data_IF_201849687160
#
_entry.id   IF_201849687160
#
_cell.length_a   1.000
_cell.length_b   1.000
_cell.length_c   1.000
_cell.angle_alpha   90.00
_cell.angle_beta   90.00
_cell.angle_gamma   90.00
#
_symmetry.space_group_name_H-M   'P 1'
#
loop_
_entity.id
_entity.type
_entity.pdbx_description
1 polymer ?
#
# COMPACT_ATOMS: atom_id res chain seq x y z
N UNK A 1 -37.46 -18.84 9.57
CA UNK A 1 -36.09 -18.60 10.28
C UNK A 1 -34.70 -19.19 10.07
N UNK A 2 -34.65 -19.01 8.77
CA UNK A 2 -33.25 -19.36 8.13
C UNK A 2 -32.11 -18.99 8.98
N UNK A 3 -31.26 -20.18 8.91
CA UNK A 3 -29.79 -20.40 9.57
C UNK A 3 -28.50 -19.74 9.13
N UNK A 4 -27.99 -19.30 9.80
CA UNK A 4 -26.59 -18.62 9.26
C UNK A 4 -26.16 -19.46 8.51
N UNK A 5 -25.50 -18.15 7.44
CA UNK A 5 -24.58 -18.47 6.36
C UNK A 5 -22.61 -18.53 6.87
N UNK A 6 -22.42 -19.65 6.92
CA UNK A 6 -21.21 -20.29 6.82
C UNK A 6 -20.18 -19.11 6.79
N UNK A 7 -19.26 -18.40 7.28
CA UNK A 7 -18.78 -17.51 7.12
C UNK A 7 -17.03 -18.31 6.56
N UNK A 8 -16.62 -17.77 5.45
CA UNK A 8 -15.80 -18.43 4.75
C UNK A 8 -14.66 -18.62 5.39
N UNK A 9 -14.31 -20.25 5.70
CA UNK A 9 -12.84 -20.55 6.77
C UNK A 9 -11.52 -20.13 6.09
N UNK A 10 -11.19 -19.05 6.40
CA UNK A 10 -9.68 -18.69 6.36
C UNK A 10 -8.95 -19.22 5.28
N UNK A 11 -8.23 -19.45 4.74
CA UNK A 11 -7.81 -20.37 3.87
C UNK A 11 -6.35 -20.34 4.19
N UNK A 12 -5.77 -21.31 4.87
CA UNK A 12 -4.43 -21.41 5.52
C UNK A 12 -3.66 -20.70 4.35
N UNK A 13 -3.26 -19.60 4.85
CA UNK A 13 -2.38 -18.90 3.82
C UNK A 13 -1.05 -19.86 3.71
N UNK A 14 -0.98 -19.95 2.72
CA UNK A 14 0.06 -20.47 2.30
C UNK A 14 1.60 -19.34 3.09
N UNK A 15 2.94 -19.83 3.13
CA UNK A 15 3.88 -19.11 3.48
C UNK A 15 3.96 -18.00 2.60
N UNK A 16 4.06 -16.71 2.78
CA UNK A 16 4.15 -15.81 1.98
C UNK A 16 5.42 -14.63 2.27
N UNK A 17 5.81 -13.76 0.86
CA UNK A 17 6.86 -13.14 1.79
C UNK A 17 6.64 -11.54 2.56
N UNK A 18 7.20 -10.77 2.74
CA UNK A 18 6.95 -9.91 3.94
C UNK A 18 6.54 -9.31 2.23
N UNK A 19 6.52 -8.84 1.17
CA UNK A 19 6.68 -8.45 -0.02
C UNK A 19 5.16 -8.64 -0.25
N UNK A 20 4.95 -9.89 -0.57
CA UNK A 20 3.72 -9.80 -0.87
C UNK A 20 2.75 -9.55 0.16
N UNK A 21 2.88 -9.78 1.28
CA UNK A 21 2.14 -9.53 3.01
C UNK A 21 1.61 -8.25 3.15
N UNK A 22 2.80 -7.27 2.49
CA UNK A 22 3.00 -5.67 2.66
C UNK A 22 1.81 -5.21 1.25
N UNK A 23 1.88 -5.29 0.30
CA UNK A 23 1.24 -5.10 -0.89
C UNK A 23 -0.32 -5.90 -0.53
N UNK A 24 -0.94 -6.92 -0.18
CA UNK A 24 -2.16 -7.04 0.40
C UNK A 24 -2.71 -5.92 1.12
N UNK A 25 -1.51 -5.78 1.99
CA UNK A 25 -2.10 -4.60 3.38
C UNK A 25 -2.33 -3.34 2.19
N UNK A 26 -1.31 -3.05 1.26
CA UNK A 26 -1.22 -1.52 1.00
C UNK A 26 -2.62 -1.82 -0.15
N UNK A 27 -3.24 -2.90 -0.72
CA UNK A 27 -4.34 -2.47 -1.56
C UNK A 27 -5.39 -2.41 -0.38
N UNK A 28 -5.59 -3.02 0.70
CA UNK A 28 -7.10 -3.23 1.46
C UNK A 28 -6.79 -1.70 2.11
N UNK A 29 -5.84 -1.08 2.47
CA UNK A 29 -5.92 0.27 2.45
C UNK A 29 -6.29 1.14 1.85
N UNK A 30 -6.27 1.00 0.34
CA UNK A 30 -6.52 1.40 -0.78
C UNK A 30 -8.24 1.63 -0.52
N UNK A 31 -8.53 0.24 -0.39
CA UNK A 31 -9.94 0.19 -0.93
C UNK A 31 -10.66 1.07 0.66
N UNK A 32 -9.70 0.70 1.73
CA UNK A 32 -10.11 1.40 2.92
C UNK A 32 -10.14 3.61 2.96
N UNK A 33 -8.97 3.77 2.05
CA UNK A 33 -9.45 5.05 1.87
C UNK A 33 -10.31 5.56 1.01
N UNK A 34 -11.01 4.95 0.13
CA UNK A 34 -11.78 5.46 -1.07
C UNK A 34 -13.06 4.48 -0.33
N UNK A 35 -13.20 3.96 0.69
CA UNK A 35 -14.49 3.65 1.24
C UNK A 35 -14.87 4.39 2.57
N UNK A 36 -13.67 5.97 3.21
CA UNK A 36 -13.98 6.86 3.64
C UNK A 36 -13.33 6.44 5.36
N UNK A 37 -12.38 5.91 5.37
CA UNK A 37 -11.47 5.16 6.76
C UNK A 37 -10.11 5.48 6.56
N UNK A 38 -9.57 6.35 6.13
CA UNK A 38 -7.99 6.92 6.17
C UNK A 38 -7.19 6.58 7.10
N UNK A 39 -7.94 6.57 8.65
CA UNK A 39 -7.50 6.11 9.77
C UNK A 39 -6.86 4.59 9.91
N UNK A 40 -7.82 3.78 9.27
CA UNK A 40 -7.83 2.17 9.20
C UNK A 40 -6.42 2.42 8.06
N UNK A 41 -6.66 2.75 6.95
CA UNK A 41 -6.02 2.63 5.98
C UNK A 41 -4.46 2.79 6.66
N UNK A 42 -4.11 3.98 7.05
CA UNK A 42 -2.75 4.45 6.90
C UNK A 42 -2.15 4.05 8.46
N UNK A 43 -3.03 2.54 9.26
CA UNK A 43 -2.75 1.44 10.28
C UNK A 43 -2.06 0.36 9.08
N UNK A 44 -2.67 0.01 8.66
CA UNK A 44 -2.68 -0.86 7.19
C UNK A 44 -1.35 -0.87 7.06
N UNK A 45 -1.07 0.34 6.78
CA UNK A 45 0.23 1.15 5.65
C UNK A 45 1.51 0.89 6.60
N UNK A 46 1.48 1.26 7.90
CA UNK A 46 2.53 1.47 8.88
C UNK A 46 2.81 -0.07 9.04
N UNK A 47 1.37 -0.94 9.34
CA UNK A 47 2.00 -2.34 9.35
C UNK A 47 2.73 -3.13 8.34
N UNK A 48 2.07 -2.68 6.88
CA UNK A 48 2.80 -3.35 5.94
C UNK A 48 4.49 -2.92 6.00
N UNK A 49 4.91 -1.44 6.08
CA UNK A 49 6.03 -0.95 6.81
C UNK A 49 7.03 -1.88 7.71
N UNK A 50 6.40 -1.86 9.10
CA UNK A 50 6.62 -2.83 9.66
C UNK A 50 7.13 -4.78 8.95
N UNK A 51 5.96 -5.41 8.40
CA UNK A 51 6.74 -6.11 7.59
C UNK A 51 7.41 -6.02 7.31
N UNK A 52 7.86 -5.27 6.16
CA UNK A 52 9.27 -4.78 5.06
C UNK A 52 10.02 -5.07 6.18
N UNK A 53 10.42 -4.41 7.18
CA UNK A 53 11.27 -3.93 8.36
C UNK A 53 12.01 -5.09 8.66
N UNK A 54 10.50 -5.99 9.16
CA UNK A 54 11.08 -7.60 9.80
C UNK A 54 11.11 -8.52 9.04
N UNK A 55 11.28 -8.18 7.85
CA UNK A 55 11.57 -9.39 6.79
C UNK A 55 10.82 -10.53 6.44
N UNK A 56 11.14 -11.47 5.25
CA UNK A 56 10.55 -12.89 5.90
C UNK A 56 12.19 -14.27 5.12
N UNK A 57 11.63 -15.14 5.49
CA UNK A 57 12.12 -16.41 5.29
C UNK A 57 11.69 -16.88 3.37
N UNK A 58 10.88 -16.03 3.33
CA UNK A 58 10.19 -16.71 2.21
C UNK A 58 10.10 -15.22 0.85
N UNK A 59 10.94 -16.39 -0.74
CA UNK A 59 10.62 -14.98 -1.74
C UNK A 59 9.37 -15.14 -2.32
N UNK A 60 9.40 -13.75 -2.59
CA UNK A 60 8.16 -13.04 -3.46
C UNK A 60 8.00 -14.60 -5.09
N UNK A 61 6.99 -14.43 -5.61
CA UNK A 61 7.07 -15.22 -6.83
C UNK A 61 7.34 -14.26 -7.93
N UNK A 62 8.55 -15.46 -8.82
CA UNK A 62 8.81 -14.45 -10.20
C UNK A 62 8.62 -13.61 -10.58
N UNK A 63 6.69 -13.53 -10.87
CA UNK A 63 6.18 -12.71 -11.69
C UNK A 63 6.03 -11.08 -10.70
N UNK A 64 6.22 -11.48 -9.37
CA UNK A 64 5.84 -9.93 -8.34
C UNK A 64 7.33 -8.74 -8.28
N UNK A 65 8.02 -8.40 -9.77
CA UNK A 65 8.39 -7.52 -9.18
C UNK A 65 8.31 -6.30 -9.39
N UNK A 66 7.11 -5.82 -9.52
CA UNK A 66 6.83 -4.57 -9.54
C UNK A 66 6.37 -4.19 -8.09
N UNK A 67 6.41 -4.51 -7.31
CA UNK A 67 6.25 -4.18 -5.62
C UNK A 67 7.32 -3.81 -5.39
N UNK A 68 7.43 -2.57 -4.27
CA UNK A 68 8.66 -2.11 -3.59
C UNK A 68 8.22 -1.61 -2.36
N UNK A 69 9.09 -1.14 -1.15
CA UNK A 69 9.11 0.14 -0.33
C UNK A 69 8.26 1.55 -0.84
N UNK A 70 9.22 1.34 -1.94
CA UNK A 70 9.18 2.63 -2.85
C UNK A 70 7.30 2.85 -3.37
N UNK A 71 7.04 1.99 -4.03
CA UNK A 71 5.53 1.69 -4.09
C UNK A 71 4.49 1.62 -3.12
N UNK A 72 5.00 1.23 -2.04
CA UNK A 72 4.04 1.11 -0.61
C UNK A 72 4.32 2.73 0.15
N UNK A 73 5.36 3.27 -0.01
CA UNK A 73 5.33 4.68 0.12
C UNK A 73 4.29 5.65 -0.94
N UNK A 74 4.26 5.11 -1.96
CA UNK A 74 3.53 5.69 -2.97
C UNK A 74 1.82 5.95 -2.51
N UNK A 75 1.58 4.63 -1.74
CA UNK A 75 0.16 4.05 -1.51
C UNK A 75 -0.05 5.07 -0.18
N UNK A 76 0.58 5.32 0.84
CA UNK A 76 0.78 6.16 1.87
C UNK A 76 0.59 7.57 1.15
N UNK A 77 1.45 7.83 0.19
CA UNK A 77 1.22 9.46 0.25
C UNK A 77 -0.26 9.81 -0.51
N UNK A 78 -0.60 8.94 -1.07
CA UNK A 78 -1.80 8.93 -1.83
C UNK A 78 -3.41 8.94 -0.80
N UNK A 79 -2.77 7.82 0.14
CA UNK A 79 -3.47 7.91 1.61
C UNK A 79 -3.93 8.95 2.47
N UNK A 80 -2.58 9.80 2.54
CA UNK A 80 -2.27 11.09 3.15
C UNK A 80 -3.09 11.91 2.58
N UNK A 81 -3.11 12.27 1.33
CA UNK A 81 -3.78 13.33 -0.04
C UNK A 81 -5.39 12.93 0.53
N UNK A 82 -5.91 11.72 0.59
CA UNK A 82 -7.36 11.65 0.55
C UNK A 82 -7.75 11.74 2.15
N UNK A 83 -7.11 11.99 3.16
CA UNK A 83 -7.09 12.43 4.63
C UNK A 83 -7.06 13.32 4.63
N UNK A 84 -6.72 14.52 3.64
CA UNK A 84 -6.32 15.81 4.14
C UNK A 84 -5.03 16.40 4.78
N UNK A 85 -4.23 15.30 5.00
CA UNK A 85 -3.12 15.54 5.70
C UNK A 85 -2.10 15.91 4.27
N UNK A 86 -2.25 17.45 4.21
CA UNK A 86 -1.81 17.31 3.09
C UNK A 86 0.26 17.73 2.55
N UNK A 87 0.53 18.48 3.72
CA UNK A 87 1.90 18.52 4.25
C UNK A 87 2.62 17.39 4.00
N UNK A 88 1.96 16.19 4.93
CA UNK A 88 2.27 14.61 4.81
C UNK A 88 2.78 13.89 3.23
N UNK A 89 1.56 14.22 3.00
CA UNK A 89 1.39 13.87 1.51
C UNK A 89 2.29 14.43 0.37
N UNK A 90 2.30 15.88 0.40
CA UNK A 90 3.32 16.79 -0.12
C UNK A 90 4.90 15.64 0.43
N UNK A 91 5.22 15.94 1.34
CA UNK A 91 6.59 15.38 1.77
C UNK A 91 6.93 13.89 1.47
N UNK A 92 6.02 13.10 1.53
CA UNK A 92 5.98 11.70 0.86
C UNK A 92 5.90 11.49 -0.55
N UNK A 93 5.03 11.90 -0.77
CA UNK A 93 4.84 12.16 -2.63
C UNK A 93 6.17 12.58 -3.38
N UNK A 94 6.66 13.73 -2.80
CA UNK A 94 8.40 14.51 -3.28
C UNK A 94 9.31 13.31 -3.23
N UNK A 95 9.53 12.50 -2.10
CA UNK A 95 10.38 11.36 -1.36
C UNK A 95 10.30 10.52 -2.71
N UNK A 96 8.96 10.20 -2.97
CA UNK A 96 9.12 8.46 -3.77
C UNK A 96 9.29 9.51 -5.26
N UNK A 97 8.73 10.51 -5.85
CA UNK A 97 9.30 11.02 -6.62
C UNK A 97 10.64 11.58 -7.18
N UNK A 98 11.60 11.77 -6.16
CA UNK A 98 12.90 11.74 -6.19
C UNK A 98 13.69 10.14 -6.19
N UNK A 99 12.89 9.06 -5.73
CA UNK A 99 13.58 7.93 -6.01
C UNK A 99 13.06 6.99 -7.09
N UNK A 100 11.64 7.77 -7.28
CA UNK A 100 11.44 6.91 -8.26
C UNK A 100 12.54 6.34 -9.95
N UNK A 101 12.20 5.17 -10.29
CA UNK A 101 13.56 4.85 -11.85
C UNK A 101 13.05 5.98 -12.76
N UNK A 102 13.80 6.18 -13.55
CA UNK A 102 13.78 7.01 -14.44
C UNK A 102 11.85 6.55 -15.60
N UNK A 103 12.52 4.60 -15.70
CA UNK A 103 11.70 4.13 -16.15
C UNK A 103 10.32 3.93 -15.92
N UNK A 104 9.95 4.22 -14.65
CA UNK A 104 8.65 4.35 -14.14
C UNK A 104 7.85 5.25 -14.97
N UNK A 105 7.42 5.44 -15.96
CA UNK A 105 6.77 6.58 -16.14
C UNK A 105 5.86 6.72 -16.07
N UNK A 106 4.87 5.33 -16.18
CA UNK A 106 3.35 5.76 -15.51
C UNK A 106 2.99 5.88 -13.99
N UNK A 107 4.26 5.51 -13.29
CA UNK A 107 3.86 5.41 -11.38
C UNK A 107 4.31 7.19 -11.73
N UNK A 108 5.35 7.60 -12.45
CA UNK A 108 5.68 9.40 -11.83
C UNK A 108 4.51 10.13 -12.29
N UNK A 109 3.87 9.66 -13.48
CA UNK A 109 2.73 10.42 -13.77
C UNK A 109 1.61 10.66 -13.17
N UNK A 110 1.17 9.45 -12.14
CA UNK A 110 -0.04 9.40 -11.29
C UNK A 110 0.53 10.31 -9.78
N UNK A 111 2.22 10.27 -9.00
CA UNK A 111 2.84 11.20 -7.93
C UNK A 111 2.66 12.54 -8.46
N UNK A 112 2.77 13.21 -9.69
CA UNK A 112 3.22 14.58 -10.09
C UNK A 112 1.47 14.72 -10.07
N UNK A 113 0.61 14.03 -10.81
CA UNK A 113 -1.01 14.09 -10.86
C UNK A 113 -1.34 14.36 -9.19
N UNK A 114 -1.04 13.51 -8.35
CA UNK A 114 -1.18 13.68 -6.56
C UNK A 114 -0.76 15.19 -5.79
N UNK A 115 0.71 15.14 -6.62
CA UNK A 115 1.25 16.27 -6.17
C UNK A 115 0.82 17.61 -6.16
N UNK A 116 0.22 17.75 -7.19
CA UNK A 116 -0.90 19.04 -8.34
C UNK A 116 -1.79 19.21 -7.13
N UNK A 117 -2.26 18.15 -6.48
CA UNK A 117 -3.64 18.51 -5.40
C UNK A 117 -3.22 18.41 -4.21
N UNK A 118 -2.42 18.27 -3.84
CA UNK A 118 -1.77 18.87 -2.40
C UNK A 118 -1.41 20.57 -2.43
#
# INVERSE_FOLDING_TARGET
>A
MPARGDAPSAARRAPASAEFLAWLDAVEAECLTRCGDPRAALTLLRHAEDILDAGSDYSSPDWFTWFSPLRLAAFRGNTELLAGHLPQARTTLEDVLAHLPATDGKQRTVILGDLAAV
#
